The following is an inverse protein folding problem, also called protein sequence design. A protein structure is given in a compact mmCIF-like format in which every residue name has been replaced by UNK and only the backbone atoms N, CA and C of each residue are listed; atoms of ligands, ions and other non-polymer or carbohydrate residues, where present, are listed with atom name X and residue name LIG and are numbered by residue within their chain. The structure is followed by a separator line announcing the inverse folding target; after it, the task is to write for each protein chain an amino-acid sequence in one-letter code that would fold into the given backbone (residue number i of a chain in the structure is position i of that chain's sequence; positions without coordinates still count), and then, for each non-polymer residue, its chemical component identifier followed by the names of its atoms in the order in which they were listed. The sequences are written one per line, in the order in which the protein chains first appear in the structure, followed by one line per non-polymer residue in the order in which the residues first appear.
data_IF_774163802444
#
_entry.id   IF_774163802444
#
_cell.length_a   1.000
_cell.length_b   1.000
_cell.length_c   1.000
_cell.angle_alpha   90.00
_cell.angle_beta   90.00
_cell.angle_gamma   90.00
#
_symmetry.space_group_name_H-M   'P 1'
#
loop_
_entity.id
_entity.type
_entity.pdbx_description
1 polymer ?
#
# COMPACT_ATOMS: atom_id res chain seq x y z
N UNK A 1 -26.77 -1.29 6.71
CA UNK A 1 -28.23 -1.45 6.35
C UNK A 1 -28.52 -2.30 5.58
N UNK A 2 -29.72 -2.50 5.28
CA UNK A 2 -30.25 -3.47 4.43
C UNK A 2 -31.41 -2.84 3.35
N UNK A 3 -31.20 -3.45 2.28
CA UNK A 3 -32.04 -2.40 0.95
C UNK A 3 -33.24 -2.72 1.24
N UNK A 4 -34.01 -1.72 0.54
CA UNK A 4 -35.42 -1.15 0.97
C UNK A 4 -36.19 -1.93 -0.50
N UNK A 5 -37.38 -1.97 -0.16
CA UNK A 5 -38.05 -2.58 -2.01
C UNK A 5 -37.68 -1.80 -3.18
N UNK A 6 -37.50 -0.44 -2.58
CA UNK A 6 -37.82 0.33 -3.89
C UNK A 6 -36.26 0.64 -3.97
N UNK A 7 -35.07 0.34 -3.50
CA UNK A 7 -33.62 0.03 -3.85
C UNK A 7 -33.76 -0.47 -5.62
N UNK A 8 -32.94 0.13 -6.36
CA UNK A 8 -32.85 -0.63 -7.41
C UNK A 8 -31.25 -1.20 -7.45
N UNK A 9 -30.91 -2.20 -8.27
CA UNK A 9 -29.47 -3.16 -8.68
C UNK A 9 -28.61 -1.85 -8.64
N UNK A 10 -27.49 -1.27 -8.52
CA UNK A 10 -26.87 0.00 -9.07
C UNK A 10 -26.86 1.18 -8.57
N UNK A 11 -28.04 1.56 -7.79
CA UNK A 11 -28.24 2.35 -6.81
C UNK A 11 -26.79 3.31 -6.01
N UNK A 12 -26.13 2.08 -5.41
CA UNK A 12 -25.10 2.33 -4.86
C UNK A 12 -24.07 2.31 -5.78
N UNK A 13 -22.91 2.96 -6.11
CA UNK A 13 -21.90 2.76 -6.69
C UNK A 13 -20.70 3.80 -6.37
N UNK A 14 -19.83 3.03 -6.23
CA UNK A 14 -18.09 3.49 -5.65
C UNK A 14 -17.80 4.27 -6.52
N UNK A 15 -17.19 5.70 -6.23
CA UNK A 15 -16.23 6.30 -6.86
C UNK A 15 -14.69 5.91 -6.79
N UNK A 16 -14.36 5.36 -7.78
CA UNK A 16 -13.28 4.75 -7.71
C UNK A 16 -11.84 5.63 -8.07
N UNK A 17 -12.12 6.88 -8.10
CA UNK A 17 -11.24 7.97 -8.38
C UNK A 17 -11.23 8.70 -6.72
N UNK A 18 -11.97 8.69 -6.36
CA UNK A 18 -12.19 9.33 -5.03
C UNK A 18 -11.85 8.95 -3.92
N UNK A 19 -11.45 7.36 -4.34
CA UNK A 19 -11.30 6.67 -3.51
C UNK A 19 -9.49 6.31 -3.31
N UNK A 20 -9.31 6.71 -4.38
CA UNK A 20 -7.65 6.80 -4.89
C UNK A 20 -6.74 7.77 -4.36
N UNK A 21 -7.79 8.71 -4.47
CA UNK A 21 -7.36 10.29 -4.04
C UNK A 21 -6.94 10.31 -2.29
N UNK A 22 -7.79 9.98 -1.79
CA UNK A 22 -7.92 9.52 -0.11
C UNK A 22 -6.95 8.79 0.03
N UNK A 23 -6.61 7.19 -1.14
CA UNK A 23 -5.52 6.75 -0.89
C UNK A 23 -3.84 7.54 -0.45
N UNK A 24 -4.08 8.23 -1.85
CA UNK A 24 -2.58 9.21 -1.99
C UNK A 24 -2.50 10.09 -0.10
N UNK A 25 -3.83 10.35 -0.10
CA UNK A 25 -3.45 11.61 1.09
C UNK A 25 -3.05 10.94 2.40
N UNK A 26 -3.39 9.34 2.96
CA UNK A 26 -3.16 8.44 3.68
C UNK A 26 -1.43 8.02 3.23
N UNK A 27 -1.45 7.74 2.50
CA UNK A 27 0.70 7.72 1.96
C UNK A 27 1.00 8.63 2.24
N UNK A 28 0.84 10.06 2.05
CA UNK A 28 1.98 10.79 1.79
C UNK A 28 1.99 10.96 3.47
N UNK A 29 1.07 10.88 4.27
CA UNK A 29 1.39 10.74 5.86
C UNK A 29 2.30 9.40 6.31
N UNK A 30 2.49 8.42 5.62
CA UNK A 30 3.60 7.31 5.94
C UNK A 30 4.98 7.75 5.41
N UNK A 31 5.95 7.17 6.33
CA UNK A 31 7.41 7.60 6.16
C UNK A 31 7.65 6.21 4.55
N UNK A 32 8.29 6.99 3.23
CA UNK A 32 8.59 6.46 2.35
C UNK A 32 9.89 5.74 2.91
N UNK A 33 10.34 4.78 2.11
CA UNK A 33 11.39 3.68 1.95
C UNK A 33 12.59 4.66 1.43
N UNK A 34 13.89 5.04 1.58
CA UNK A 34 14.57 3.48 2.17
C UNK A 34 14.30 3.93 3.53
N UNK A 35 14.52 2.99 4.50
CA UNK A 35 14.94 2.90 6.14
C UNK A 35 15.69 3.10 6.31
N UNK A 36 16.45 3.55 7.92
CA UNK A 36 17.22 4.30 8.30
C UNK A 36 19.08 3.93 7.85
N UNK A 37 18.83 2.75 7.57
CA UNK A 37 19.83 2.06 6.82
C UNK A 37 20.10 1.65 5.55
N UNK A 38 19.01 2.18 4.70
CA UNK A 38 19.26 1.82 3.05
C UNK A 38 17.74 0.81 3.05
N UNK A 39 17.64 0.26 3.68
CA UNK A 39 16.74 -1.25 3.79
C UNK A 39 15.35 -0.54 2.91
N UNK A 40 14.77 -1.09 1.88
CA UNK A 40 13.07 -1.34 1.77
C UNK A 40 12.20 -1.50 2.64
N UNK A 41 12.65 -2.18 3.06
CA UNK A 41 12.26 -3.17 4.38
C UNK A 41 12.68 -3.39 6.03
N UNK A 42 12.23 -3.46 6.87
CA UNK A 42 12.66 -3.65 8.16
C UNK A 42 13.18 -5.41 8.22
N UNK A 43 14.18 -5.51 8.96
CA UNK A 43 15.10 -6.77 8.66
C UNK A 43 14.21 -7.52 9.89
N UNK A 44 13.67 -7.07 11.14
CA UNK A 44 13.57 -7.22 12.12
C UNK A 44 12.02 -8.16 12.39
N UNK A 45 11.47 -7.95 11.18
CA UNK A 45 9.60 -8.37 10.88
C UNK A 45 9.71 -9.79 10.40
N UNK A 46 9.51 -10.74 11.01
CA UNK A 46 9.24 -12.00 10.94
C UNK A 46 8.68 -12.39 9.64
N UNK A 47 8.49 -13.00 9.04
CA UNK A 47 7.66 -13.33 7.65
C UNK A 47 7.55 -14.75 7.71
N UNK A 48 6.97 -15.73 7.05
CA UNK A 48 6.44 -17.17 7.07
C UNK A 48 7.84 -17.39 6.41
N UNK A 49 7.84 -16.57 5.23
CA UNK A 49 8.92 -17.15 4.22
C UNK A 49 10.34 -15.72 4.41
N UNK A 50 11.03 -15.79 5.10
CA UNK A 50 12.18 -14.71 5.05
C UNK A 50 13.40 -14.55 4.13
N UNK A 51 12.94 -13.89 3.29
CA UNK A 51 13.79 -13.87 1.93
C UNK A 51 14.94 -13.56 2.50
N UNK A 52 15.83 -13.73 1.69
CA UNK A 52 17.49 -13.23 1.14
C UNK A 52 17.97 -12.14 1.94
N UNK A 53 18.88 -11.87 2.83
CA UNK A 53 19.50 -10.47 3.13
C UNK A 53 19.46 -9.22 2.08
N UNK A 54 19.41 -9.71 0.94
CA UNK A 54 20.23 -9.23 -0.24
C UNK A 54 18.76 -8.20 -0.66
N UNK A 55 17.75 -9.06 -0.95
CA UNK A 55 16.54 -8.04 -1.19
C UNK A 55 15.65 -7.36 -0.24
N UNK A 56 16.87 -6.93 0.69
CA UNK A 56 15.89 -5.97 1.64
C UNK A 56 16.21 -4.72 1.04
N UNK A 57 17.47 -4.46 0.66
CA UNK A 57 18.66 -2.84 0.20
C UNK A 57 17.68 -2.93 -1.16
N UNK A 58 18.07 -1.66 -1.91
CA UNK A 58 17.86 -1.40 -3.06
C UNK A 58 19.39 -1.92 -3.78
N UNK A 59 18.76 -2.30 -5.06
CA UNK A 59 19.94 -2.88 -5.97
C UNK A 59 20.62 -1.71 -6.57
N UNK A 60 22.00 -1.52 -6.05
CA UNK A 60 23.22 -0.49 -6.58
C UNK A 60 23.26 -0.51 -8.00
N UNK A 61 22.54 -0.62 -8.87
CA UNK A 61 22.37 -1.10 -10.57
C UNK A 61 20.59 -0.39 -10.55
N UNK A 62 20.20 0.10 -10.08
CA UNK A 62 19.20 1.35 -10.57
C UNK A 62 18.91 2.78 -10.05
N UNK A 63 20.33 2.99 -10.30
CA UNK A 63 20.35 5.00 -10.69
C UNK A 63 19.85 4.94 -11.97
N UNK A 64 18.88 5.14 -12.46
CA UNK A 64 17.98 5.79 -13.67
C UNK A 64 17.16 6.79 -13.16
#
# INVERSE_FOLDING_TARGET
EKPTADDKYGDIFVDTNKSHEIYKEWLAMTRPAPGPNGERRPLWFKRAFKPDESTYYFDSNNEK
#
